data_IF_273310477197
#
_entry.id   IF_273310477197
#
_cell.length_a   1.000
_cell.length_b   1.000
_cell.length_c   1.000
_cell.angle_alpha   90.00
_cell.angle_beta   90.00
_cell.angle_gamma   90.00
#
_symmetry.space_group_name_H-M   'P 1'
#
loop_
_entity.id
_entity.type
_entity.pdbx_description
1 polymer ?
#
# COMPACT_ATOMS: atom_id res chain seq x y z
N UNK A 1 4.08 21.10 -33.64
CA UNK A 1 3.66 21.81 -32.75
C UNK A 1 1.90 22.41 -32.27
N UNK A 2 1.49 20.66 -32.37
CA UNK A 2 -0.01 20.93 -32.17
C UNK A 2 -0.44 18.94 -32.12
N UNK A 3 -0.30 18.25 -31.23
CA UNK A 3 -1.09 17.04 -31.12
C UNK A 3 -1.31 17.05 -29.05
N UNK A 4 -0.23 17.75 -28.77
CA UNK A 4 -0.44 17.74 -27.26
C UNK A 4 -1.58 18.27 -26.54
N UNK A 5 -1.87 19.62 -27.16
CA UNK A 5 -3.10 20.91 -26.97
C UNK A 5 -4.48 20.35 -26.74
N UNK A 6 -4.71 19.42 -27.54
CA UNK A 6 -6.19 19.06 -27.57
C UNK A 6 -6.64 17.89 -26.63
N UNK A 7 -5.48 16.68 -25.89
CA UNK A 7 -5.87 16.07 -25.18
C UNK A 7 -6.04 16.73 -24.03
N UNK A 8 -5.73 17.71 -23.57
CA UNK A 8 -6.14 18.42 -22.35
C UNK A 8 -7.81 19.46 -22.44
N UNK A 9 -8.15 18.99 -22.94
CA UNK A 9 -9.47 20.40 -23.27
C UNK A 9 -10.73 19.61 -23.56
N UNK A 10 -11.21 18.66 -23.00
CA UNK A 10 -12.59 18.02 -22.67
C UNK A 10 -12.76 17.05 -21.74
N UNK A 11 -12.65 17.26 -20.74
CA UNK A 11 -13.70 16.57 -19.58
C UNK A 11 -13.93 17.36 -18.12
N UNK A 12 -14.74 18.39 -18.53
CA UNK A 12 -14.82 19.39 -17.05
C UNK A 12 -16.42 18.82 -16.56
N UNK A 13 -15.95 17.70 -16.49
CA UNK A 13 -17.49 17.47 -15.70
C UNK A 13 -16.83 17.51 -14.25
N UNK A 14 -17.44 18.78 -13.74
CA UNK A 14 -17.77 18.95 -12.26
C UNK A 14 -18.03 18.03 -11.40
N UNK A 15 -17.02 16.67 -10.46
CA UNK A 15 -17.84 16.35 -9.57
C UNK A 15 -15.86 17.10 -8.43
N UNK A 16 -16.99 18.05 -8.29
CA UNK A 16 -16.73 18.70 -6.84
C UNK A 16 -17.01 18.06 -6.24
N UNK A 17 -15.89 17.36 -5.33
CA UNK A 17 -16.34 16.32 -4.29
C UNK A 17 -15.89 17.24 -3.25
N UNK A 18 -16.88 18.06 -2.36
CA UNK A 18 -16.24 19.02 -0.89
C UNK A 18 -15.19 17.69 -0.49
N UNK A 19 -14.39 17.96 -0.41
CA UNK A 19 -13.40 17.25 0.97
C UNK A 19 -14.02 17.76 1.81
N UNK A 20 -14.24 17.12 2.91
CA UNK A 20 -14.60 17.60 4.15
C UNK A 20 -13.33 18.39 4.77
N UNK A 21 -13.73 19.46 4.99
CA UNK A 21 -12.60 20.32 5.57
C UNK A 21 -11.50 19.71 6.93
N UNK A 22 -10.51 19.23 6.84
CA UNK A 22 -10.01 18.92 7.64
C UNK A 22 -8.63 19.67 7.40
N UNK A 23 -8.35 20.31 7.68
CA UNK A 23 -7.24 21.02 7.43
C UNK A 23 -6.39 20.49 8.60
N UNK A 24 -4.97 19.90 8.35
CA UNK A 24 -4.01 19.18 8.98
C UNK A 24 -3.79 20.42 10.02
N UNK A 25 -3.61 20.09 10.99
CA UNK A 25 -3.39 21.40 12.26
C UNK A 25 -1.50 22.13 12.37
N UNK A 26 -1.28 20.94 11.56
CA UNK A 26 0.50 21.26 11.88
C UNK A 26 1.10 20.82 11.10
N UNK A 27 1.96 21.88 10.42
CA UNK A 27 3.03 21.33 9.29
C UNK A 27 3.75 20.04 9.38
N UNK A 28 3.47 19.12 8.39
CA UNK A 28 4.59 17.87 8.02
C UNK A 28 6.38 18.17 8.17
N UNK A 29 6.92 17.66 9.16
CA UNK A 29 8.58 17.30 9.15
C UNK A 29 9.06 17.72 7.71
N UNK A 30 10.13 18.60 7.60
CA UNK A 30 10.60 19.22 6.46
C UNK A 30 11.46 17.83 5.97
N UNK A 31 12.09 16.89 6.66
CA UNK A 31 12.72 15.39 6.19
C UNK A 31 11.53 14.55 6.01
N UNK A 32 12.26 13.71 4.98
CA UNK A 32 11.36 12.82 4.37
C UNK A 32 10.86 11.45 5.84
N UNK A 33 11.47 11.50 7.18
CA UNK A 33 11.17 11.36 8.50
C UNK A 33 11.36 9.77 8.08
N UNK A 34 12.93 9.09 8.02
CA UNK A 34 12.80 7.83 7.78
C UNK A 34 13.57 7.32 8.99
N UNK A 35 13.21 5.68 9.49
CA UNK A 35 13.58 5.12 10.49
C UNK A 35 15.30 5.00 10.61
N UNK A 36 15.80 4.97 11.63
CA UNK A 36 17.75 5.02 12.13
C UNK A 36 18.14 4.02 11.26
N UNK A 37 19.26 4.26 10.26
CA UNK A 37 19.63 3.33 9.30
C UNK A 37 20.49 4.33 8.80
N UNK A 38 21.72 3.98 8.33
CA UNK A 38 23.21 4.51 7.25
C UNK A 38 22.66 4.62 6.14
N UNK A 39 22.15 3.64 5.42
CA UNK A 39 22.23 4.29 4.07
C UNK A 39 20.58 5.06 3.84
N UNK A 40 19.24 5.10 4.55
CA UNK A 40 18.64 5.54 4.66
C UNK A 40 18.85 7.22 5.06
N UNK A 41 19.96 7.66 5.77
CA UNK A 41 20.51 8.81 6.16
C UNK A 41 21.17 9.50 5.09
N UNK A 42 21.84 8.59 4.22
CA UNK A 42 22.15 9.42 3.16
C UNK A 42 21.58 9.39 2.03
N UNK A 43 20.44 8.66 1.64
CA UNK A 43 19.21 9.13 0.66
C UNK A 43 18.59 10.35 0.86
N UNK A 44 18.66 10.75 2.62
CA UNK A 44 17.99 11.75 3.24
C UNK A 44 18.80 12.93 2.54
N UNK A 45 19.93 12.50 3.09
CA UNK A 45 20.77 13.89 2.86
C UNK A 45 20.32 14.07 1.03
N UNK A 46 20.62 13.51 0.41
CA UNK A 46 20.64 13.49 -1.48
C UNK A 46 19.36 14.41 -1.19
N UNK A 47 18.27 13.53 -0.99
CA UNK A 47 16.75 14.23 -1.32
C UNK A 47 16.70 16.08 -0.44
N UNK A 48 17.42 16.00 0.60
CA UNK A 48 17.82 17.85 0.88
C UNK A 48 17.97 18.66 0.01
N UNK A 49 19.67 17.72 -0.33
CA UNK A 49 20.14 19.07 -1.45
C UNK A 49 19.74 19.01 -2.78
N UNK A 50 18.73 17.78 -3.29
CA UNK A 50 18.48 17.87 -4.56
C UNK A 50 16.68 18.31 -4.38
N UNK A 51 16.38 18.56 -3.57
CA UNK A 51 15.04 19.42 -3.04
C UNK A 51 15.68 21.28 -2.70
N UNK A 52 16.68 21.33 -2.72
CA UNK A 52 17.15 22.80 -2.52
C UNK A 52 17.84 22.89 -3.51
N UNK A 53 18.77 22.58 -4.41
CA UNK A 53 18.57 22.91 -6.29
C UNK A 53 17.71 23.33 -6.24
N UNK A 54 16.33 22.43 -6.77
CA UNK A 54 15.24 22.55 -7.01
C UNK A 54 14.25 23.47 -6.59
N UNK A 55 14.61 24.37 -5.55
CA UNK A 55 13.42 25.48 -4.70
C UNK A 55 12.94 26.14 -5.25
N UNK A 56 13.34 27.26 -6.62
CA UNK A 56 12.34 27.63 -7.81
C UNK A 56 11.40 26.63 -7.83
N UNK A 57 11.45 25.48 -8.51
CA UNK A 57 10.25 24.59 -9.08
C UNK A 57 9.67 24.09 -8.17
N UNK A 58 9.82 24.04 -6.83
CA UNK A 58 9.14 23.39 -5.84
C UNK A 58 8.26 24.96 -5.01
N UNK A 59 8.95 26.56 -5.52
CA UNK A 59 7.79 27.11 -5.21
C UNK A 59 6.88 27.20 -6.03
N UNK A 60 6.82 27.02 -7.10
CA UNK A 60 6.05 27.22 -8.24
C UNK A 60 4.95 26.28 -8.79
N UNK A 61 5.57 25.22 -7.93
CA UNK A 61 4.53 24.22 -7.64
C UNK A 61 3.75 24.02 -6.13
N UNK A 62 3.82 24.72 -5.19
CA UNK A 62 3.04 24.82 -4.31
C UNK A 62 2.21 26.27 -4.68
N UNK A 63 2.63 27.50 -5.49
CA UNK A 63 1.73 28.31 -5.72
C UNK A 63 0.53 28.11 -6.50
N UNK A 64 1.13 27.32 -7.72
CA UNK A 64 0.25 26.71 -8.52
C UNK A 64 -0.80 25.81 -7.50
N UNK A 65 -0.63 24.89 -6.64
CA UNK A 65 -1.57 23.65 -6.68
C UNK A 65 -2.10 24.66 -5.37
N UNK A 66 -1.67 25.81 -4.66
CA UNK A 66 -2.91 26.54 -3.72
C UNK A 66 -3.29 27.23 -4.34
N UNK A 67 -3.23 28.22 -5.86
CA UNK A 67 -3.86 28.63 -6.54
C UNK A 67 -5.10 27.90 -6.96
N UNK A 68 -4.96 26.62 -7.25
CA UNK A 68 -6.05 25.66 -8.40
C UNK A 68 -7.11 24.96 -7.42
N UNK A 69 -6.41 24.68 -6.24
CA UNK A 69 -7.48 23.74 -5.39
C UNK A 69 -7.38 25.09 -3.65
N UNK A 70 -8.42 25.62 -4.11
CA UNK A 70 -9.00 26.48 -2.49
C UNK A 70 -9.14 25.45 -1.13
N UNK A 71 -9.33 24.32 -1.03
CA UNK A 71 -9.63 23.41 0.06
C UNK A 71 -7.68 23.01 0.64
N UNK A 72 -7.32 23.31 -0.21
CA UNK A 72 -6.11 22.54 0.44
C UNK A 72 -5.00 23.47 0.83
N UNK A 73 -4.71 23.73 2.64
CA UNK A 73 -4.56 24.88 3.03
C UNK A 73 -2.67 24.78 3.57
N UNK A 74 -1.97 25.56 3.73
CA UNK A 74 -0.58 25.54 3.65
C UNK A 74 -0.04 24.25 4.68
N UNK A 75 -0.65 24.10 5.39
CA UNK A 75 -0.35 22.47 6.44
C UNK A 75 -0.68 21.35 5.63
N UNK A 76 -1.75 21.35 4.65
CA UNK A 76 -2.36 20.44 3.95
C UNK A 76 -1.15 19.69 2.83
N UNK A 77 -0.76 21.28 2.36
CA UNK A 77 -0.06 21.34 1.35
C UNK A 77 1.36 20.42 1.58
N UNK A 78 2.07 21.10 2.72
CA UNK A 78 3.55 20.58 3.58
C UNK A 78 3.22 19.31 3.90
N UNK A 79 2.07 18.13 4.17
CA UNK A 79 2.06 16.68 4.19
C UNK A 79 1.49 16.37 2.93
N UNK A 80 0.97 16.59 2.04
CA UNK A 80 1.02 16.08 0.71
C UNK A 80 2.22 16.16 -0.46
N UNK A 81 2.89 17.25 0.15
CA UNK A 81 4.79 17.76 -0.82
C UNK A 81 5.50 16.44 0.27
N UNK A 82 5.34 15.74 1.38
CA UNK A 82 5.90 14.98 2.28
C UNK A 82 5.56 13.56 1.50
N UNK A 83 4.30 13.02 1.14
CA UNK A 83 3.91 12.43 0.68
C UNK A 83 4.41 12.22 -0.69
N UNK A 84 4.36 12.81 -1.58
CA UNK A 84 5.32 12.70 -2.61
C UNK A 84 6.63 12.96 -2.95
N UNK A 85 7.39 13.58 -1.95
CA UNK A 85 8.66 12.94 -1.43
C UNK A 85 8.91 11.71 -1.19
N UNK A 86 8.09 11.09 -0.53
CA UNK A 86 8.33 9.73 -0.18
C UNK A 86 8.09 8.91 -1.32
N UNK A 87 6.56 9.14 -1.84
CA UNK A 87 6.87 8.28 -3.73
C UNK A 87 8.02 8.48 -4.19
N UNK A 88 8.14 9.37 -4.46
CA UNK A 88 9.69 9.48 -5.35
C UNK A 88 10.55 8.45 -4.88
N UNK A 89 10.65 8.43 -3.55
CA UNK A 89 11.62 8.16 -2.93
C UNK A 89 11.33 6.19 -2.54
N UNK A 90 9.71 5.98 -2.34
CA UNK A 90 9.48 4.41 -3.11
C UNK A 90 10.20 3.79 -3.90
N UNK A 91 10.39 4.65 -5.44
CA UNK A 91 10.24 4.53 -6.73
C UNK A 91 12.38 3.72 -6.72
N UNK A 92 12.96 3.91 -5.52
CA UNK A 92 13.95 3.82 -5.14
C UNK A 92 14.21 2.02 -4.89
N UNK A 93 13.10 1.88 -4.01
CA UNK A 93 13.04 0.39 -3.48
C UNK A 93 12.28 -0.48 -3.93
N UNK A 94 11.05 -0.03 -5.16
CA UNK A 94 9.88 -0.94 -5.65
C UNK A 94 10.09 -1.09 -7.59
N UNK A 95 9.86 -1.80 -7.80
CA UNK A 95 9.78 -1.68 -9.52
C UNK A 95 8.48 -0.94 -10.28
N UNK A 96 7.70 -1.24 -9.10
CA UNK A 96 6.15 -0.69 -9.53
C UNK A 96 5.80 -0.14 -8.00
N UNK A 97 5.69 1.28 -8.36
CA UNK A 97 4.78 2.02 -7.14
C UNK A 97 3.76 2.46 -7.28
N UNK A 98 2.51 1.88 -6.84
CA UNK A 98 1.44 2.36 -6.61
C UNK A 98 1.25 4.04 -6.07
N UNK A 99 0.34 5.46 -6.75
CA UNK A 99 -0.03 6.15 -6.14
C UNK A 99 -1.28 6.14 -5.27
N UNK A 100 -1.35 5.62 -4.29
CA UNK A 100 -2.21 5.41 -3.56
C UNK A 100 -3.21 6.39 -2.60
N UNK A 101 -3.27 8.04 -2.86
CA UNK A 101 -2.88 8.74 -2.03
C UNK A 101 -3.48 10.01 -3.52
N UNK A 102 -5.02 9.90 -3.34
CA UNK A 102 -5.78 11.09 -4.66
C UNK A 102 -5.20 12.43 -4.32
N UNK A 103 -4.98 12.52 -3.02
CA UNK A 103 -4.39 14.20 -2.44
C UNK A 103 -2.57 14.64 -3.28
N UNK A 104 -2.09 13.22 -2.82
CA UNK A 104 -0.77 13.20 -3.35
C UNK A 104 -0.67 13.32 -4.62
N UNK A 105 -1.72 12.60 -5.72
CA UNK A 105 -1.34 11.83 -6.90
C UNK A 105 -2.04 13.45 -7.48
N UNK A 106 -2.89 14.10 -6.79
CA UNK A 106 -2.96 15.62 -7.39
C UNK A 106 -1.71 16.54 -7.67
N UNK A 107 -1.11 16.46 -6.63
CA UNK A 107 0.39 17.21 -6.31
C UNK A 107 1.45 16.95 -7.59
N UNK A 108 1.15 15.05 -8.04
CA UNK A 108 1.83 14.54 -8.69
C UNK A 108 1.43 15.02 -10.36
N UNK A 109 0.32 15.76 -10.51
CA UNK A 109 -0.04 15.84 -11.45
C UNK A 109 0.00 17.45 -11.93
N UNK A 110 -0.04 18.18 -10.53
CA UNK A 110 0.36 19.61 -10.98
C UNK A 110 1.82 19.51 -11.10
N UNK A 111 3.05 18.81 -10.45
CA UNK A 111 4.31 18.57 -10.84
C UNK A 111 4.63 18.79 -12.30
N UNK A 112 3.63 17.39 -12.84
CA UNK A 112 4.00 16.96 -13.74
C UNK A 112 3.77 18.40 -14.89
N UNK A 113 3.18 19.21 -14.76
CA UNK A 113 3.07 20.62 -15.70
C UNK A 113 3.94 21.04 -16.30
N UNK A 114 4.86 20.74 -15.22
CA UNK A 114 6.60 21.72 -15.11
C UNK A 114 7.17 20.62 -16.30
N UNK A 115 7.17 19.78 -17.07
CA UNK A 115 7.62 19.27 -17.76
C UNK A 115 9.40 18.77 -17.85
N UNK A 116 9.93 19.70 -17.89
CA UNK A 116 11.41 19.71 -18.13
C UNK A 116 11.77 20.09 -16.50
N UNK A 117 11.44 20.95 -15.50
CA UNK A 117 11.71 20.86 -14.62
C UNK A 117 11.33 19.27 -13.30
N UNK A 118 10.43 18.53 -13.89
CA UNK A 118 9.82 17.27 -13.32
C UNK A 118 10.99 16.66 -13.27
N UNK A 119 11.15 16.59 -15.32
CA UNK A 119 12.67 15.45 -15.22
C UNK A 119 13.47 15.75 -14.65
N UNK A 120 13.97 16.67 -14.69
CA UNK A 120 15.34 17.20 -13.92
C UNK A 120 15.12 16.65 -12.43
N UNK A 121 14.28 17.34 -12.03
CA UNK A 121 14.48 16.53 -10.85
C UNK A 121 14.40 15.32 -10.44
N UNK A 122 13.49 14.43 -11.02
CA UNK A 122 14.28 13.42 -11.56
C UNK A 122 14.95 12.30 -11.20
N UNK A 123 15.97 13.39 -12.35
CA UNK A 123 16.97 12.91 -13.20
C UNK A 123 18.14 13.20 -12.13
N UNK A 124 18.38 14.18 -11.37
CA UNK A 124 19.00 14.83 -9.99
C UNK A 124 18.47 13.92 -8.97
N UNK A 125 17.72 13.07 -8.47
CA UNK A 125 17.26 13.00 -7.55
C UNK A 125 17.34 11.30 -7.69
N UNK A 126 16.89 10.42 -8.34
CA UNK A 126 16.92 9.46 -8.91
C UNK A 126 17.65 8.62 -9.50
N UNK A 127 18.22 9.29 -10.69
CA UNK A 127 19.14 9.22 -11.77
C UNK A 127 18.01 8.68 -13.42
N UNK A 128 16.85 8.96 -13.27
CA UNK A 128 15.60 8.45 -14.41
C UNK A 128 14.36 9.15 -14.12
N UNK A 129 13.69 9.69 -15.04
CA UNK A 129 12.19 10.02 -15.09
C UNK A 129 11.26 9.63 -14.56
N UNK A 130 10.17 9.65 -13.25
CA UNK A 130 9.25 8.59 -12.93
C UNK A 130 8.29 8.68 -13.61
N UNK A 131 7.64 7.71 -14.50
CA UNK A 131 6.77 8.09 -15.42
C UNK A 131 5.30 8.26 -14.71
N UNK A 132 4.42 8.79 -14.95
CA UNK A 132 3.15 8.76 -14.58
C UNK A 132 2.28 7.77 -15.67
N UNK A 133 1.29 6.93 -14.75
CA UNK A 133 0.66 6.33 -15.76
C UNK A 133 -0.85 6.36 -15.31
N UNK A 134 -1.73 7.00 -15.90
CA UNK A 134 -3.03 7.29 -15.54
C UNK A 134 -3.87 5.70 -14.85
N UNK A 135 -4.57 6.19 -13.90
CA UNK A 135 -5.44 4.57 -13.83
C UNK A 135 -6.46 4.81 -14.75
N UNK A 136 -6.80 4.37 -16.28
CA UNK A 136 -7.45 4.36 -17.03
C UNK A 136 -8.14 3.45 -16.49
N UNK A 137 -9.51 4.38 -16.84
CA UNK A 137 -11.32 3.55 -16.44
C UNK A 137 -11.58 2.58 -15.34
N UNK A 138 -11.80 3.40 -14.11
CA UNK A 138 -11.93 2.30 -12.97
C UNK A 138 -11.88 0.81 -12.76
N UNK A 139 -10.51 0.58 -13.21
CA UNK A 139 -10.03 -0.82 -12.76
C UNK A 139 -8.04 -0.62 -13.30
N UNK A 140 -7.93 -1.46 -12.46
CA UNK A 140 -7.97 -2.43 -11.12
C UNK A 140 -7.86 -1.63 -10.00
N UNK A 141 -8.22 -2.22 -8.80
CA UNK A 141 -7.94 -1.90 -7.19
C UNK A 141 -6.64 -2.57 -7.27
N UNK A 142 -5.61 -1.38 -6.61
CA UNK A 142 -4.23 -2.60 -6.73
C UNK A 142 -4.19 -3.60 -6.63
N UNK A 143 -3.37 -4.38 -7.37
CA UNK A 143 -2.88 -6.11 -6.17
C UNK A 143 -2.48 -5.84 -5.32
N UNK A 144 -3.52 -6.81 -4.58
CA UNK A 144 -3.33 -6.66 -3.04
C UNK A 144 -1.72 -6.66 -2.60
N UNK A 145 -1.06 -7.96 -3.10
CA UNK A 145 0.31 -7.64 -2.68
C UNK A 145 1.27 -7.13 -2.83
N UNK A 146 0.54 -5.79 -4.35
CA UNK A 146 1.78 -4.74 -4.52
C UNK A 146 1.25 -3.55 -3.32
N UNK A 147 0.21 -4.03 -2.78
CA UNK A 147 -0.47 -2.63 -2.14
C UNK A 147 0.42 -3.38 -0.37
N UNK A 148 0.31 -4.43 -0.32
CA UNK A 148 1.12 -5.14 1.13
C UNK A 148 2.37 -4.78 1.09
N UNK A 149 2.95 -5.45 0.08
CA UNK A 149 4.44 -4.78 -0.35
C UNK A 149 4.71 -3.36 -0.10
N UNK A 150 3.82 -2.63 -0.76
CA UNK A 150 4.18 -1.34 -0.38
C UNK A 150 4.30 -0.51 0.85
N UNK A 151 3.26 -1.40 1.46
CA UNK A 151 2.66 -0.89 2.85
C UNK A 151 4.15 -1.49 4.13
N UNK A 152 4.48 -2.52 3.44
CA UNK A 152 5.50 -3.72 4.45
C UNK A 152 6.89 -2.39 3.78
N UNK A 153 7.07 -2.35 2.88
CA UNK A 153 8.27 -1.71 3.23
C UNK A 153 8.43 -0.31 3.36
N UNK A 154 7.12 0.43 3.00
CA UNK A 154 7.19 1.98 3.46
C UNK A 154 7.08 1.82 5.09
N UNK A 155 6.92 1.06 6.11
CA UNK A 155 6.56 1.15 7.18
C UNK A 155 7.76 0.24 7.75
N UNK A 156 8.63 0.23 7.08
CA UNK A 156 10.27 -0.44 7.22
C UNK A 156 10.49 0.85 7.31
N UNK A 157 11.29 1.76 6.26
CA UNK A 157 11.61 2.85 5.90
C UNK A 157 11.28 3.87 6.66
N UNK A 158 10.14 4.22 7.00
CA UNK A 158 9.73 5.49 7.23
C UNK A 158 9.00 5.40 8.75
N UNK A 159 8.90 6.51 9.40
CA UNK A 159 8.18 7.11 10.61
C UNK A 159 6.72 6.95 10.22
N UNK A 160 5.52 6.76 10.48
CA UNK A 160 4.63 6.74 10.47
C UNK A 160 3.44 7.75 11.14
N UNK A 161 3.20 8.93 10.85
CA UNK A 161 2.11 9.77 11.31
C UNK A 161 0.94 9.59 11.27
N UNK A 162 0.01 9.91 11.55
CA UNK A 162 -1.63 9.55 11.61
C UNK A 162 -2.50 10.26 10.11
N UNK A 163 -1.22 11.35 9.92
CA UNK A 163 -1.87 12.39 8.45
C UNK A 163 -1.34 11.12 7.24
N UNK A 164 -0.01 10.31 7.14
CA UNK A 164 0.08 9.70 6.72
C UNK A 164 -1.05 8.38 6.41
N UNK A 165 -1.07 7.93 7.62
CA UNK A 165 -2.64 7.16 7.56
C UNK A 165 -3.92 7.64 6.77
N UNK A 166 -4.34 8.75 7.20
CA UNK A 166 -5.30 9.82 6.47
C UNK A 166 -4.81 9.32 4.74
N UNK A 167 -4.10 10.13 4.22
CA UNK A 167 -3.26 10.16 3.01
C UNK A 167 -3.74 9.18 2.65
N UNK A 168 -2.89 7.82 2.68
CA UNK A 168 -2.25 6.82 1.81
C UNK A 168 -4.04 5.43 2.29
N UNK A 169 -4.74 5.90 2.95
CA UNK A 169 -5.54 4.75 3.52
C UNK A 169 -4.64 3.87 4.99
N UNK A 170 -5.43 3.28 5.20
CA UNK A 170 -5.43 2.20 6.36
C UNK A 170 -4.48 0.83 5.87
N UNK A 171 -3.83 0.94 6.66
CA UNK A 171 -2.69 -0.18 6.52
C UNK A 171 -3.17 -1.66 6.91
N UNK A 172 -2.52 -2.35 6.88
CA UNK A 172 -2.83 -3.83 7.10
C UNK A 172 -4.22 -4.16 6.56
N UNK A 173 -4.46 -3.81 5.22
CA UNK A 173 -6.26 -4.84 4.66
C UNK A 173 -5.27 -5.49 3.14
N UNK A 174 -4.60 -5.80 3.00
CA UNK A 174 -4.22 -6.38 1.79
C UNK A 174 -3.20 -7.49 2.48
N UNK A 175 -2.88 -8.56 1.77
CA UNK A 175 -2.04 -9.61 1.75
C UNK A 175 -0.87 -9.94 1.19
N UNK A 176 -0.04 -10.20 1.63
CA UNK A 176 1.73 -10.84 0.56
C UNK A 176 0.71 -11.63 -0.35
N UNK A 177 1.48 -11.86 -1.31
CA UNK A 177 1.53 -13.59 -2.18
C UNK A 177 1.99 -14.37 -1.09
N UNK A 178 1.45 -15.88 -1.11
CA UNK A 178 2.16 -16.45 0.00
C UNK A 178 3.70 -17.03 -0.78
N UNK A 179 4.03 -16.86 -2.03
CA UNK A 179 5.29 -17.30 -2.89
C UNK A 179 6.37 -16.34 -2.23
N UNK A 180 6.25 -15.04 -2.33
CA UNK A 180 6.84 -13.92 -1.74
C UNK A 180 7.27 -14.06 -0.20
N UNK A 181 6.17 -14.53 0.53
CA UNK A 181 6.30 -14.93 2.17
C UNK A 181 7.47 -16.17 2.10
N UNK A 182 6.65 -17.81 1.32
CA UNK A 182 7.84 -18.92 1.20
C UNK A 182 9.19 -18.20 0.31
N UNK A 183 9.27 -17.28 -0.15
CA UNK A 183 10.82 -17.24 -0.69
C UNK A 183 11.70 -15.95 0.55
N UNK A 184 10.91 -15.17 0.67
CA UNK A 184 11.83 -14.47 2.06
C UNK A 184 11.83 -15.65 3.41
N UNK A 185 11.05 -16.71 3.75
CA UNK A 185 11.41 -17.78 4.83
C UNK A 185 12.39 -18.13 4.58
N UNK A 186 12.75 -19.03 2.83
CA UNK A 186 13.64 -19.95 2.59
C UNK A 186 15.01 -19.17 2.59
N UNK A 187 15.30 -17.84 2.85
CA UNK A 187 16.77 -17.35 2.83
C UNK A 187 17.46 -17.36 1.65
N UNK A 188 16.61 -16.72 0.71
CA UNK A 188 17.11 -16.70 -0.99
C UNK A 188 16.89 -15.04 -1.10
N UNK A 189 17.88 -13.72 -0.24
CA UNK A 189 17.65 -12.59 -0.95
C UNK A 189 17.79 -12.60 -2.15
N UNK A 190 18.83 -12.53 -2.75
CA UNK A 190 19.05 -12.80 -3.99
C UNK A 190 17.93 -12.45 -5.05
N UNK A 191 17.28 -13.85 -4.88
CA UNK A 191 16.28 -13.90 -5.44
C UNK A 191 14.94 -12.74 -5.46
N UNK A 192 14.54 -12.99 -3.86
CA UNK A 192 14.06 -12.23 -3.23
C UNK A 192 13.81 -10.62 -4.07
N UNK A 193 15.13 -10.06 -4.02
CA UNK A 193 15.56 -8.45 -4.58
C UNK A 193 15.25 -8.71 -6.14
N UNK A 194 15.69 -9.79 -7.08
CA UNK A 194 15.97 -10.03 -8.30
C UNK A 194 14.12 -9.73 -8.67
N UNK A 195 13.26 -10.35 -8.49
CA UNK A 195 12.05 -10.52 -8.44
C UNK A 195 11.25 -9.26 -8.44
N UNK A 196 11.04 -9.25 -7.07
CA UNK A 196 10.30 -8.00 -6.44
C UNK A 196 10.61 -6.40 -6.31
N UNK A 197 11.99 -6.53 -6.21
CA UNK A 197 12.35 -5.29 -5.77
C UNK A 197 13.54 -4.37 -7.16
N UNK A 198 13.56 -3.14 -6.77
CA UNK A 198 14.44 -2.57 -8.00
C UNK A 198 15.74 -2.58 -7.78
N UNK A 199 16.00 -3.67 -9.60
CA UNK A 199 17.81 -3.21 -9.57
C UNK A 199 18.62 -1.69 -9.83
N UNK A 200 19.30 -1.13 -8.77
CA UNK A 200 19.74 -0.16 -9.04
C UNK A 200 21.06 0.03 -9.14
N UNK A 201 21.58 1.41 -10.44
CA UNK A 201 23.13 1.46 -10.47
C UNK A 201 23.71 2.65 -9.51
N UNK A 202 22.68 2.79 -8.82
CA UNK A 202 23.38 3.56 -7.15
C UNK A 202 23.86 3.18 -6.36
N UNK A 203 25.22 2.83 -5.74
CA UNK A 203 25.13 2.02 -5.09
C UNK A 203 24.65 1.53 -3.77
N UNK A 204 24.50 3.38 -3.21
CA UNK A 204 23.43 3.60 -2.11
C UNK A 204 22.41 3.15 -2.03
N UNK A 205 21.66 3.20 -2.92
CA UNK A 205 20.35 2.78 -3.48
C UNK A 205 20.50 0.98 -3.75
N UNK A 206 20.95 0.13 -4.28
CA UNK A 206 21.40 -0.88 -3.92
C UNK A 206 21.38 -1.46 -2.66
N UNK A 207 22.58 -0.69 -1.74
CA UNK A 207 22.59 -1.26 -0.55
C UNK A 207 21.72 -1.18 0.43
N UNK A 208 20.49 -0.17 0.65
CA UNK A 208 19.28 0.39 0.95
C UNK A 208 18.16 -0.24 0.69
N UNK A 209 18.16 -0.88 -0.38
CA UNK A 209 17.67 -2.58 -0.99
C UNK A 209 17.22 -3.17 -0.23
N UNK A 210 18.94 -3.41 -0.07
CA UNK A 210 19.23 -4.97 -0.20
C UNK A 210 19.07 -4.82 1.65
N UNK A 211 19.58 -3.98 2.71
CA UNK A 211 19.21 -3.99 4.01
C UNK A 211 18.03 -3.79 4.43
N UNK A 212 16.78 -3.20 3.50
CA UNK A 212 15.70 -2.98 4.01
C UNK A 212 15.03 -4.73 3.51
N UNK A 213 15.38 -5.24 2.67
CA UNK A 213 15.07 -6.70 2.33
C UNK A 213 15.49 -7.65 3.67
N UNK A 214 16.42 -7.43 4.10
CA UNK A 214 17.44 -8.06 5.63
C UNK A 214 16.80 -8.18 6.37
N UNK A 215 16.41 -6.24 6.96
CA UNK A 215 15.01 -6.64 7.40
C UNK A 215 13.72 -7.04 7.74
N UNK A 216 13.41 -7.07 6.67
CA UNK A 216 11.41 -7.04 6.03
C UNK A 216 11.64 -8.79 6.55
N UNK A 217 12.98 -9.72 6.18
CA UNK A 217 13.01 -11.34 6.30
C UNK A 217 13.37 -11.75 7.91
N UNK A 218 13.90 -10.61 8.21
CA UNK A 218 14.22 -10.82 9.79
C UNK A 218 13.08 -10.98 10.89
N UNK A 219 12.11 -9.52 10.10
CA UNK A 219 10.79 -9.71 11.12
C UNK A 219 9.96 -10.80 10.78
N UNK A 220 9.53 -11.05 9.74
CA UNK A 220 8.79 -12.57 8.88
C UNK A 220 9.39 -13.80 10.03
N UNK A 221 10.57 -13.59 9.55
CA UNK A 221 10.75 -15.17 10.82
C UNK A 221 10.69 -15.06 11.89
N UNK A 222 10.67 -13.77 12.53
CA UNK A 222 10.95 -13.64 13.97
C UNK A 222 9.35 -13.86 14.21
N UNK A 223 8.47 -13.30 13.70
CA UNK A 223 7.05 -13.25 13.53
C UNK A 223 6.81 -15.28 13.14
N UNK A 224 7.27 -15.60 12.76
CA UNK A 224 6.82 -17.23 12.54
C UNK A 224 7.33 -17.97 13.68
N UNK A 225 8.35 -17.89 14.04
CA UNK A 225 9.12 -18.46 16.02
C UNK A 225 8.07 -18.21 16.61
N UNK A 226 7.56 -17.02 16.75
CA UNK A 226 6.75 -16.34 17.75
C UNK A 226 5.14 -17.37 17.94
N UNK A 227 4.54 -17.85 16.54
CA UNK A 227 3.43 -18.01 16.48
C UNK A 227 3.25 -19.88 16.71
N UNK A 228 4.57 -20.18 16.12
CA UNK A 228 4.72 -21.72 16.19
C UNK A 228 5.00 -21.70 17.74
N UNK A 229 5.87 -21.46 18.68
CA UNK A 229 5.97 -21.23 20.02
C UNK A 229 4.43 -20.39 20.71
N UNK A 230 3.86 -20.26 20.11
CA UNK A 230 2.58 -20.36 20.78
C UNK A 230 1.46 -21.39 20.37
N UNK A 231 1.42 -21.47 19.45
CA UNK A 231 0.48 -22.66 19.10
C UNK A 231 0.97 -23.96 19.75
N UNK A 232 1.96 -23.81 20.53
CA UNK A 232 2.71 -25.43 21.03
C UNK A 232 2.39 -25.40 22.31
N UNK A 233 1.96 -24.39 23.02
CA UNK A 233 1.75 -23.51 24.09
C UNK A 233 0.52 -23.45 24.42
N UNK A 234 -0.75 -23.69 23.37
CA UNK A 234 -2.45 -23.65 23.48
C UNK A 234 -2.92 -25.02 24.09
N UNK A 235 -3.82 -24.85 25.15
CA UNK A 235 -3.86 -26.13 26.05
C UNK A 235 -4.87 -27.32 24.96
N UNK A 236 -4.51 -28.60 24.75
CA UNK A 236 -5.15 -29.80 24.34
C UNK A 236 -6.78 -29.41 24.58
N UNK A 237 -7.65 -29.11 24.40
CA UNK A 237 -9.18 -29.63 24.76
C UNK A 237 -9.81 -30.46 25.16
N UNK A 238 -9.47 -30.52 26.51
CA UNK A 238 -9.91 -31.32 27.39
C UNK A 238 -11.20 -32.11 27.17
N UNK A 239 -11.39 -33.44 26.37
CA UNK A 239 -12.75 -33.75 26.05
C UNK A 239 -13.28 -34.16 27.35
N UNK A 240 -14.31 -33.57 27.32
CA UNK A 240 -15.09 -33.78 29.01
C UNK A 240 -15.47 -35.11 28.38
N UNK A 241 -14.99 -36.01 28.93
CA UNK A 241 -16.07 -37.52 29.34
C UNK A 241 -17.28 -37.05 30.37
N UNK A 242 -18.37 -37.24 29.91
CA UNK A 242 -19.25 -37.28 31.02
C UNK A 242 -19.20 -38.37 32.15
N UNK A 243 -18.88 -38.26 33.34
CA UNK A 243 -19.62 -39.01 34.25
C UNK A 243 -20.14 -38.23 35.27
N UNK A 244 -21.54 -38.72 35.50
CA UNK A 244 -22.61 -38.48 36.89
C UNK A 244 -22.01 -39.14 38.24
N UNK A 245 -21.81 -38.04 39.37
CA UNK A 245 -22.00 -38.37 40.47
C UNK A 245 -21.96 -37.87 41.14
N UNK A 246 -22.45 -37.15 42.71
CA UNK A 246 -22.11 -36.20 43.97
C UNK A 246 -22.52 -36.86 45.29
N UNK A 247 -22.45 -36.91 46.24
CA UNK A 247 -21.62 -34.99 46.44
C UNK A 247 -20.80 -34.70 47.63
N UNK A 248 -20.47 -33.85 48.06
CA UNK A 248 -19.96 -33.44 49.81
C UNK A 248 -18.82 -33.72 50.62
N UNK A 249 -18.10 -32.91 50.74
CA UNK A 249 -17.49 -32.92 52.32
C UNK A 249 -16.34 -31.72 52.72
N UNK A 250 -16.75 -30.77 53.58
CA UNK A 250 -16.07 -29.56 53.66
C UNK A 250 -14.56 -29.07 54.35
N UNK A 251 -13.73 -28.40 53.95
CA UNK A 251 -13.57 -27.44 54.86
C UNK A 251 -11.97 -26.82 54.67
N UNK A 252 -11.80 -25.44 55.19
CA UNK A 252 -10.79 -24.05 55.60
C UNK A 252 -10.04 -24.33 54.68
N UNK A 253 -9.07 -23.04 54.17
CA UNK A 253 -8.58 -21.76 54.57
C UNK A 253 -8.35 -20.82 54.07
N UNK A 254 -8.73 -19.56 54.58
CA UNK A 254 -7.57 -18.29 54.21
C UNK A 254 -7.31 -17.72 53.00
N UNK A 255 -8.00 -16.33 52.91
CA UNK A 255 -7.14 -14.77 52.28
C UNK A 255 -6.11 -14.64 52.88
N UNK A 256 -5.27 -13.59 52.13
CA UNK A 256 -5.77 -12.33 50.99
C UNK A 256 -5.01 -12.28 49.99
N UNK A 257 -5.19 -10.91 49.38
CA UNK A 257 -4.52 -9.94 48.56
C UNK A 257 -3.60 -9.90 47.69
N UNK A 258 -4.05 -10.01 46.15
CA UNK A 258 -3.67 -9.57 44.98
C UNK A 258 -3.55 -7.81 44.71
N UNK A 259 -1.77 -7.54 45.45
CA UNK A 259 -1.65 -6.16 44.85
C UNK A 259 -1.91 -5.64 43.41
N UNK A 260 -2.42 -4.86 42.70
CA UNK A 260 -2.64 -4.61 41.36
C UNK A 260 -0.83 -3.19 41.33
N UNK A 261 -0.02 -3.90 40.98
CA UNK A 261 1.16 -3.37 40.24
C UNK A 261 0.83 -2.48 38.80
N UNK A 262 0.08 -1.36 38.48
CA UNK A 262 0.06 -0.72 37.43
C UNK A 262 1.81 -0.26 37.83
N UNK A 263 2.60 -0.80 36.86
CA UNK A 263 3.57 0.16 36.48
C UNK A 263 3.64 0.54 35.13
N UNK A 264 3.26 1.86 35.33
CA UNK A 264 3.19 2.88 34.35
C UNK A 264 4.58 3.10 33.22
N UNK A 265 4.80 2.44 32.38
CA UNK A 265 5.98 2.89 31.33
C UNK A 265 5.97 3.82 30.73
N UNK A 266 5.71 5.27 31.08
CA UNK A 266 5.89 6.04 29.66
C UNK A 266 7.14 6.15 28.61
N UNK A 267 6.88 4.98 27.26
CA UNK A 267 7.77 4.81 26.75
C UNK A 267 6.92 4.26 25.41
N UNK A 268 6.31 5.64 24.76
CA UNK A 268 5.80 5.10 23.27
C UNK A 268 5.07 6.45 22.60
N UNK A 269 6.34 6.95 21.50
CA UNK A 269 5.77 7.59 20.24
C UNK A 269 5.92 6.60 19.44
N UNK A 270 7.18 5.60 19.40
CA UNK A 270 7.05 4.78 18.41
C UNK A 270 6.50 3.59 18.20
N UNK A 271 5.23 3.18 18.73
CA UNK A 271 4.72 2.36 18.83
C UNK A 271 3.55 1.71 17.46
N UNK A 272 2.86 2.87 16.76
CA UNK A 272 2.26 3.31 15.67
C UNK A 272 2.89 2.51 14.39
N UNK A 273 3.98 2.61 14.12
CA UNK A 273 4.78 2.06 12.60
C UNK A 273 4.91 0.87 12.81
N UNK A 274 5.73 0.06 14.31
CA UNK A 274 5.88 -1.39 14.51
C UNK A 274 4.90 -2.40 14.55
N UNK A 275 3.56 -1.90 15.21
CA UNK A 275 2.22 -2.14 14.97
C UNK A 275 2.06 -2.20 13.95
N UNK A 276 1.68 -1.65 13.15
CA UNK A 276 1.24 -1.66 11.36
C UNK A 276 2.04 -2.56 10.60
N UNK A 277 3.40 -2.64 10.83
CA UNK A 277 4.15 -3.80 10.31
C UNK A 277 3.41 -5.06 10.87
N UNK A 278 3.27 -4.71 12.28
CA UNK A 278 3.14 -6.12 12.71
C UNK A 278 1.55 -7.13 12.41
N UNK A 279 0.62 -5.73 12.56
CA UNK A 279 -0.54 -6.35 11.34
C UNK A 279 -0.73 -6.78 10.02
N UNK A 280 0.12 -6.27 8.99
CA UNK A 280 0.36 -6.86 7.92
C UNK A 280 0.40 -8.09 7.86
N UNK A 281 1.93 -8.57 8.47
CA UNK A 281 2.90 -9.61 8.78
C UNK A 281 1.39 -10.97 8.92
N UNK A 282 1.38 -10.55 10.32
CA UNK A 282 0.02 -11.24 10.80
C UNK A 282 -0.93 -11.97 9.98
N UNK A 283 -1.59 -10.97 8.98
CA UNK A 283 -2.50 -11.03 8.01
C UNK A 283 -2.19 -11.78 7.04
N UNK A 284 -0.90 -11.59 6.67
CA UNK A 284 -0.11 -12.73 5.68
C UNK A 284 0.00 -14.02 6.10
N UNK A 285 0.93 -14.52 7.45
CA UNK A 285 1.17 -15.69 8.12
C UNK A 285 -0.14 -16.04 8.61
N UNK A 286 -1.60 -15.55 8.61
CA UNK A 286 -2.48 -16.55 9.11
C UNK A 286 -3.27 -17.08 7.93
N UNK A 287 -2.69 -16.92 6.31
CA UNK A 287 -3.77 -17.18 5.33
C UNK A 287 -3.52 -18.58 4.25
N UNK A 288 -2.74 -19.41 5.49
CA UNK A 288 -2.86 -20.76 4.89
C UNK A 288 -3.73 -21.59 5.38
N UNK A 289 -5.50 -21.34 4.35
CA UNK A 289 -6.13 -21.85 3.85
C UNK A 289 -7.25 -21.91 2.26
N UNK A 290 -8.31 -22.65 2.24
CA UNK A 290 -8.78 -22.86 1.07
C UNK A 290 -7.73 -22.85 -0.74
N UNK A 291 -7.12 -23.57 -1.12
CA UNK A 291 -7.02 -24.44 -2.30
C UNK A 291 -7.37 -25.36 -2.16
N UNK A 292 -7.84 -26.45 -1.30
CA UNK A 292 -8.65 -27.53 -2.14
C UNK A 292 -9.43 -27.71 -1.33
N UNK A 293 -11.04 -26.96 -1.78
CA UNK A 293 -12.74 -27.87 -1.56
C UNK A 293 -13.64 -26.79 -2.70
N UNK A 294 -14.00 -27.89 -3.18
CA UNK A 294 -15.20 -27.20 -4.51
C UNK A 294 -16.90 -26.29 -3.91
N UNK A 295 -17.03 -25.53 -4.41
CA UNK A 295 -18.16 -25.48 -4.64
C UNK A 295 -18.75 -24.94 -3.09
N UNK A 296 -18.83 -22.92 -3.31
CA UNK A 296 -19.77 -23.03 -2.67
C UNK A 296 -19.67 -20.76 -3.01
N UNK A 297 -20.75 -20.53 -3.21
CA UNK A 297 -20.76 -19.32 -4.21
C UNK A 297 -21.09 -18.65 -2.77
N UNK A 298 -20.55 -17.39 -2.29
CA UNK A 298 -20.57 -16.47 -1.39
C UNK A 298 -21.20 -15.39 -1.97
N UNK A 299 -22.61 -14.57 -2.12
CA UNK A 299 -22.86 -13.24 -2.88
C UNK A 299 -22.90 -12.66 -1.39
N UNK A 300 -21.81 -11.60 -1.05
CA UNK A 300 -21.52 -10.50 -0.38
C UNK A 300 -23.15 -9.31 -1.02
N UNK A 301 -23.92 -9.67 -0.01
CA UNK A 301 -25.21 -8.78 -0.53
C UNK A 301 -25.39 -7.32 -0.28
N UNK A 302 -25.47 -6.64 -1.28
CA UNK A 302 -25.61 -5.12 -1.58
C UNK A 302 -26.94 -4.64 -0.93
N UNK A 303 -26.68 -3.61 -0.29
CA UNK A 303 -28.11 -2.88 0.48
C UNK A 303 -29.00 -2.93 -0.21
N UNK A 304 -30.60 -3.32 -0.47
CA UNK A 304 -31.33 -2.40 -0.92
C UNK A 304 -31.91 -1.34 -0.44
N UNK A 305 -32.24 -0.50 -1.89
CA UNK A 305 -33.25 0.74 -1.88
C UNK A 305 -34.73 0.19 -2.31
N UNK A 306 -35.17 0.15 -2.84
CA UNK A 306 -36.57 -0.10 -2.96
C UNK A 306 -37.52 0.98 -3.90
N UNK A 307 -37.91 0.52 -5.39
CA UNK A 307 -39.23 0.63 -5.87
C UNK A 307 -39.40 2.72 -6.11
N UNK A 308 -38.83 3.45 -7.20
CA UNK A 308 -40.82 2.98 -7.90
C UNK A 308 -40.14 3.58 -9.81
N UNK A 309 -40.83 3.52 -10.58
CA UNK A 309 -41.53 2.62 -11.59
C UNK A 309 -40.96 2.50 -12.61
N UNK A 310 -42.12 1.74 -13.50
CA UNK A 310 -42.21 1.75 -14.92
C UNK A 310 -41.12 1.72 -16.19
N UNK A 311 -41.54 1.12 -17.16
CA UNK A 311 -42.85 0.17 -17.50
C UNK A 311 -42.51 0.31 -19.15
N UNK A 312 -42.36 -0.98 -19.77
CA UNK A 312 -42.33 -1.58 -21.49
C UNK A 312 -41.67 -2.99 -21.52
N UNK A 313 -42.22 -3.38 -22.07
CA UNK A 313 -41.93 -4.98 -23.15
C UNK A 313 -42.43 -4.84 -24.57
N UNK A 314 -40.84 -5.86 -25.00
CA UNK A 314 -40.80 -6.06 -26.07
C UNK A 314 -40.47 -7.79 -25.57
N UNK A 315 -40.65 -8.51 -27.11
CA UNK A 315 -40.06 -9.89 -26.94
C UNK A 315 -39.68 -10.58 -28.11
N UNK A 316 -39.29 -11.75 -28.53
CA UNK A 316 -38.58 -12.88 -29.61
C UNK A 316 -37.17 -12.11 -30.06
N UNK A 317 -36.32 -13.14 -30.22
CA UNK A 317 -36.19 -14.32 -30.63
C UNK A 317 -34.77 -15.09 -30.93
N UNK A 318 -34.75 -16.05 -30.02
CA UNK A 318 -34.45 -17.57 -29.86
C UNK A 318 -33.80 -17.94 -31.58
N UNK A 319 -32.79 -18.11 -31.94
CA UNK A 319 -32.36 -19.18 -33.31
C UNK A 319 -30.75 -19.74 -33.19
N UNK A 320 -30.81 -21.25 -33.22
CA UNK A 320 -29.73 -21.89 -32.99
C UNK A 320 -29.45 -22.35 -34.40
N UNK A 321 -28.15 -22.28 -35.08
CA UNK A 321 -28.08 -23.35 -35.79
C UNK A 321 -26.37 -23.46 -36.33
N UNK A 322 -25.86 -24.74 -36.33
CA UNK A 322 -24.05 -25.26 -35.47
C UNK A 322 -24.37 -25.50 -37.90
N UNK A 323 -22.69 -25.06 -37.62
CA UNK A 323 -21.52 -25.72 -38.76
C UNK A 323 -21.49 -25.83 -39.90
N UNK A 324 -20.70 -25.92 -41.00
CA UNK A 324 -19.76 -26.20 -41.72
C UNK A 324 -18.53 -25.96 -42.09
N UNK A 325 -17.72 -26.52 -42.14
CA UNK A 325 -16.65 -26.44 -42.27
C UNK A 325 -16.12 -26.89 -44.03
N UNK A 326 -15.19 -25.95 -44.96
CA UNK A 326 -14.67 -26.32 -46.17
C UNK A 326 -13.42 -25.75 -46.59
N UNK A 327 -12.06 -25.83 -46.54
CA UNK A 327 -10.96 -25.08 -47.05
C UNK A 327 -11.03 -25.20 -48.45
N UNK A 328 -10.16 -24.12 -49.48
CA UNK A 328 -8.74 -24.12 -50.42
C UNK A 328 -8.44 -23.27 -50.66
N UNK A 329 -7.05 -22.82 -50.91
CA UNK A 329 -6.11 -22.45 -51.89
C UNK A 329 -6.75 -21.05 -52.71
N UNK A 330 -6.13 -19.90 -53.05
CA UNK A 330 -5.38 -20.20 -54.66
C UNK A 330 -4.05 -18.96 -53.92
N UNK A 331 -3.02 -19.68 -54.67
CA UNK A 331 -1.37 -18.43 -54.90
C UNK A 331 -1.70 -17.32 -55.90
N UNK A 332 -0.95 -16.40 -55.99
CA UNK A 332 -0.48 -15.64 -57.06
C UNK A 332 0.76 -14.19 -56.91
N UNK A 333 1.75 -14.34 -57.59
CA UNK A 333 2.67 -13.94 -57.39
C UNK A 333 2.78 -12.92 -57.98
N UNK A 334 3.90 -11.82 -57.68
CA UNK A 334 5.31 -11.12 -58.90
C UNK A 334 4.37 -10.11 -59.35
N UNK A 335 4.72 -8.68 -59.28
CA UNK A 335 5.88 -8.10 -59.92
C UNK A 335 6.94 -6.90 -58.80
#
# INVERSE_FOLDING_TARGET
MGLFYWLFKNKNTKKSGRYPGIGFSAYAPDNLGFKPNVYLTQIEKRFNEVFEKHSDYLHNLRTRVLSNHEDITAEMYSWLLLEFKRFLCMNIFLKNVGMYSSHTDLVWHEALMFTMQYQRLCEDLIGEMIHHHPHVDGSAQPNEHQRALFEIVYSTIFNIYPENIFLLGRFGRCKLDQRFVDHVLSFDPTFVIHHYFKTNDIDIFAEAVEDTVRQIGKVLRDKAKQERSQELSSPIPIIKSEQRSAPTIKSRRSVPGAASNIRSNQAQQNSSSDSTLNTILMLSLLSDDDNNRSGGGSSCSGSTCSSSSDGSSCSSSSCSSSSCSSSSCSSGCSS
#
